data_IF_503994857630
#
_entry.id   IF_503994857630
#
_cell.length_a   1.000
_cell.length_b   1.000
_cell.length_c   1.000
_cell.angle_alpha   90.00
_cell.angle_beta   90.00
_cell.angle_gamma   90.00
#
_symmetry.space_group_name_H-M   'P 1'
#
loop_
_entity.id
_entity.type
_entity.pdbx_description
1 polymer ?
#
# COMPACT_ATOMS: atom_id res chain seq x y z
N UNK A 1 -21.86 -3.36 -6.28
CA UNK A 1 -20.34 -4.47 -6.26
C UNK A 1 -19.21 -3.29 -5.48
N UNK A 2 -18.90 -3.21 -3.99
CA UNK A 2 -17.94 -2.96 -3.40
C UNK A 2 -16.62 -3.78 -3.39
N UNK A 3 -15.27 -3.05 -4.28
CA UNK A 3 -14.59 -3.86 -3.39
C UNK A 3 -13.41 -3.51 -2.41
N UNK A 4 -12.74 -4.37 -2.10
CA UNK A 4 -11.78 -4.22 -1.11
C UNK A 4 -10.41 -3.59 -1.59
N UNK A 5 -9.91 -2.44 -1.48
CA UNK A 5 -8.54 -1.69 -2.36
C UNK A 5 -7.78 -1.42 -1.16
N UNK A 6 -6.47 -2.61 -1.41
CA UNK A 6 -5.37 -2.47 -0.48
C UNK A 6 -4.08 -1.60 -0.92
N UNK A 7 -4.29 -0.37 -0.80
CA UNK A 7 -3.19 0.07 -1.30
C UNK A 7 -2.04 0.52 -0.52
N UNK A 8 -1.86 0.55 0.90
CA UNK A 8 -0.82 0.63 1.71
C UNK A 8 0.38 -0.44 1.67
N UNK A 9 -0.36 -1.75 1.50
CA UNK A 9 0.48 -2.96 1.27
C UNK A 9 0.19 -3.86 0.47
N UNK A 10 1.21 -5.00 0.15
CA UNK A 10 0.37 -6.04 -0.30
C UNK A 10 1.13 -7.84 0.26
N UNK A 11 0.37 -8.84 -0.30
CA UNK A 11 1.51 -9.91 0.04
C UNK A 11 2.94 -10.28 0.18
N UNK A 12 3.94 -10.83 0.68
CA UNK A 12 4.81 -10.68 0.15
C UNK A 12 5.56 -11.30 -1.02
N UNK A 13 4.44 -12.53 -1.57
CA UNK A 13 4.44 -13.56 -3.08
C UNK A 13 3.58 -13.02 -3.42
N UNK A 14 2.89 -11.88 -3.49
CA UNK A 14 2.10 -11.29 -4.33
C UNK A 14 2.66 -11.06 -5.57
N UNK A 15 1.87 -11.58 -6.83
CA UNK A 15 1.85 -11.35 -8.48
C UNK A 15 0.43 -11.11 -8.46
N UNK A 16 0.66 -10.39 -9.75
CA UNK A 16 -0.82 -10.46 -10.58
C UNK A 16 -1.12 -11.55 -11.69
N UNK A 17 -2.14 -12.20 -11.24
CA UNK A 17 -2.39 -13.33 -12.75
C UNK A 17 -3.43 -13.02 -13.74
N UNK A 18 -3.56 -11.43 -13.87
CA UNK A 18 -4.46 -10.57 -14.67
C UNK A 18 -3.68 -8.97 -14.63
N UNK A 19 -2.48 -9.29 -15.06
CA UNK A 19 -1.32 -8.23 -15.50
C UNK A 19 -1.25 -8.81 -16.98
N UNK A 20 -1.48 -7.90 -17.67
CA UNK A 20 -1.07 -7.61 -19.08
C UNK A 20 0.73 -7.96 -19.18
N UNK A 21 1.10 -8.51 -20.33
CA UNK A 21 2.22 -9.17 -20.34
C UNK A 21 2.84 -7.78 -20.43
N UNK A 22 3.03 -6.56 -21.06
CA UNK A 22 3.21 -5.87 -21.55
C UNK A 22 3.38 -4.75 -20.15
N UNK A 23 3.03 -4.90 -19.04
CA UNK A 23 2.74 -4.25 -17.93
C UNK A 23 4.09 -4.77 -16.67
N UNK A 24 4.51 -4.16 -16.47
CA UNK A 24 5.21 -4.11 -15.26
C UNK A 24 4.89 -4.30 -13.99
N UNK A 25 5.45 -5.13 -13.05
CA UNK A 25 4.15 -5.52 -11.79
C UNK A 25 5.25 -4.33 -10.31
N UNK A 26 4.79 -4.84 -9.03
CA UNK A 26 5.39 -3.87 -8.12
C UNK A 26 7.01 -4.37 -8.29
N UNK A 27 7.78 -3.35 -7.94
CA UNK A 27 9.16 -3.87 -7.74
C UNK A 27 10.02 -3.96 -8.90
N UNK A 28 9.84 -4.21 -10.14
CA UNK A 28 10.10 -5.11 -11.20
C UNK A 28 11.67 -3.99 -11.57
N UNK A 29 11.06 -3.06 -11.65
CA UNK A 29 12.02 -1.31 -11.91
C UNK A 29 12.66 -1.50 -10.54
N UNK A 30 12.33 -1.38 -9.45
CA UNK A 30 12.99 -0.77 -8.45
C UNK A 30 14.66 -0.73 -8.34
N UNK A 31 15.45 0.22 -7.61
CA UNK A 31 16.55 0.59 -7.41
C UNK A 31 16.56 -0.65 -5.82
N UNK A 32 16.97 -1.86 -5.73
CA UNK A 32 17.32 -2.73 -4.50
C UNK A 32 18.42 -2.30 -3.67
N UNK A 33 19.41 -1.42 -4.43
CA UNK A 33 20.58 -1.10 -3.44
C UNK A 33 20.56 0.10 -2.85
N UNK A 34 19.35 0.75 -2.89
CA UNK A 34 18.80 1.43 -1.72
C UNK A 34 17.87 1.52 -0.97
N UNK A 35 17.86 1.80 0.31
CA UNK A 35 16.23 1.75 1.64
C UNK A 35 15.25 2.59 0.77
N UNK A 36 15.31 3.73 0.67
CA UNK A 36 14.90 4.82 0.12
C UNK A 36 14.99 5.78 -1.78
N UNK A 37 13.74 5.22 -2.61
CA UNK A 37 14.15 6.16 -3.73
C UNK A 37 12.87 6.32 -4.51
N UNK A 38 12.52 7.52 -4.45
CA UNK A 38 11.10 8.13 -4.86
C UNK A 38 10.09 7.12 -5.79
N UNK A 39 11.02 6.58 -6.72
CA UNK A 39 10.85 5.66 -7.91
C UNK A 39 10.62 4.57 -7.59
N UNK A 40 10.84 3.98 -6.50
CA UNK A 40 10.80 2.18 -6.52
C UNK A 40 8.89 2.41 -5.43
N UNK A 41 8.82 0.67 -5.75
CA UNK A 41 7.70 0.63 -4.90
C UNK A 41 7.66 0.14 -4.08
N UNK A 42 8.74 0.08 -2.96
CA UNK A 42 8.98 -0.44 -2.28
C UNK A 42 10.05 0.32 -1.22
N UNK A 43 10.20 -0.25 -0.05
CA UNK A 43 11.65 0.80 0.80
C UNK A 43 12.38 -1.16 1.33
N UNK A 44 13.68 -0.99 1.11
CA UNK A 44 14.49 -2.19 0.86
C UNK A 44 15.69 -1.82 2.27
N UNK A 45 15.62 -3.13 3.19
CA UNK A 45 16.19 -3.18 4.24
C UNK A 45 17.57 -3.64 3.17
N UNK A 46 18.96 -2.93 2.91
CA UNK A 46 19.54 -3.30 1.67
C UNK A 46 20.66 -4.18 2.58
N UNK A 47 21.14 -5.08 1.81
CA UNK A 47 22.51 -5.91 2.22
C UNK A 47 21.62 -6.92 3.64
N UNK A 48 20.37 -7.20 3.95
CA UNK A 48 19.59 -7.88 5.12
C UNK A 48 18.82 -8.82 4.13
N UNK A 49 19.05 -10.22 4.39
CA UNK A 49 17.60 -11.34 4.17
C UNK A 49 16.46 -11.06 5.62
N UNK A 50 15.45 -11.07 4.53
CA UNK A 50 14.34 -11.37 5.48
C UNK A 50 14.48 -12.58 6.33
N UNK A 51 14.32 -12.12 7.65
CA UNK A 51 13.91 -13.28 8.61
C UNK A 51 13.19 -12.73 9.42
N UNK A 52 11.75 -13.15 9.61
CA UNK A 52 10.88 -12.60 10.65
C UNK A 52 11.18 -13.67 12.21
N UNK A 53 10.77 -13.01 13.19
CA UNK A 53 11.38 -13.64 14.35
C UNK A 53 10.05 -14.72 14.90
N UNK A 54 9.21 -14.95 14.71
CA UNK A 54 7.85 -16.07 14.75
C UNK A 54 7.97 -16.64 13.83
N UNK A 55 8.30 -16.87 12.89
CA UNK A 55 7.96 -17.70 11.79
C UNK A 55 8.89 -18.44 11.15
N UNK A 56 8.93 -19.64 11.07
CA UNK A 56 9.57 -20.57 10.55
C UNK A 56 9.50 -20.55 8.71
N UNK A 57 10.53 -19.82 7.98
CA UNK A 57 10.53 -19.89 6.18
C UNK A 57 10.96 -21.07 6.14
N UNK A 58 10.66 -22.29 6.31
CA UNK A 58 10.85 -23.52 5.77
C UNK A 58 12.04 -24.04 6.21
N UNK A 59 12.43 -25.78 5.45
CA UNK A 59 14.29 -26.17 5.98
C UNK A 59 14.86 -25.71 4.73
N UNK A 60 16.06 -24.90 4.96
CA UNK A 60 17.43 -24.70 4.05
C UNK A 60 17.02 -25.93 2.83
N UNK A 61 17.07 -26.10 2.01
CA UNK A 61 17.41 -27.10 0.54
C UNK A 61 16.10 -27.64 0.25
N UNK A 62 15.00 -27.28 0.92
CA UNK A 62 13.55 -27.86 0.29
C UNK A 62 12.90 -26.68 -0.43
N UNK A 63 12.30 -27.62 -0.91
CA UNK A 63 11.15 -26.24 -2.04
C UNK A 63 10.46 -24.93 -1.82
N UNK A 64 10.00 -25.60 -0.28
CA UNK A 64 9.41 -24.65 1.01
C UNK A 64 10.24 -23.39 1.33
N UNK A 65 10.75 -23.33 1.16
CA UNK A 65 11.65 -22.25 1.92
C UNK A 65 11.43 -20.78 1.07
N UNK A 66 10.87 -19.51 1.67
CA UNK A 66 10.91 -18.62 1.37
C UNK A 66 12.27 -17.37 1.91
N UNK A 67 12.52 -16.72 0.28
CA UNK A 67 14.24 -16.18 0.41
C UNK A 67 13.43 -14.85 0.19
N UNK A 68 13.79 -14.05 0.94
CA UNK A 68 13.56 -12.47 0.19
C UNK A 68 15.30 -11.82 0.49
N UNK A 69 16.01 -11.68 -0.29
CA UNK A 69 16.82 -10.58 -0.34
C UNK A 69 16.99 -9.99 -1.50
N UNK A 70 17.00 -8.27 -1.44
CA UNK A 70 17.29 -7.73 0.13
C UNK A 70 15.99 -8.12 0.84
N UNK A 71 15.82 -8.03 2.20
CA UNK A 71 14.70 -7.57 2.92
C UNK A 71 13.41 -6.43 2.64
N UNK A 72 12.38 -6.85 2.90
CA UNK A 72 11.69 -5.13 1.98
C UNK A 72 10.64 -5.06 3.47
N UNK A 73 10.63 -3.71 3.81
CA UNK A 73 9.40 -3.30 4.83
C UNK A 73 8.09 -4.26 4.77
N UNK A 74 8.03 -3.95 5.94
CA UNK A 74 6.40 -4.72 6.46
C UNK A 74 5.17 -3.69 6.50
N UNK A 75 4.46 -3.76 6.06
CA UNK A 75 3.13 -3.26 5.95
C UNK A 75 2.70 -2.51 6.99
N UNK A 76 3.04 -2.27 8.17
CA UNK A 76 2.64 -1.55 9.70
C UNK A 76 4.09 -0.81 9.55
N UNK A 77 4.77 -0.23 8.26
CA UNK A 77 5.96 0.69 8.91
C UNK A 77 7.03 0.16 9.92
N UNK A 78 6.85 -1.26 9.47
CA UNK A 78 8.05 -1.68 10.28
C UNK A 78 9.11 -1.91 9.19
N UNK A 79 10.51 -1.09 9.31
CA UNK A 79 11.58 -0.86 8.61
C UNK A 79 13.19 -1.94 9.01
N UNK A 80 12.63 -3.27 9.37
CA UNK A 80 13.56 -3.92 9.68
C UNK A 80 13.12 -5.42 8.98
N UNK A 81 14.59 -5.61 9.00
CA UNK A 81 14.53 -7.82 8.19
C UNK A 81 14.17 -8.35 9.00
N UNK A 82 14.02 -8.07 10.73
CA UNK A 82 13.65 -8.72 11.47
C UNK A 82 12.35 -8.73 12.14
N UNK A 83 11.05 -8.31 11.30
CA UNK A 83 9.82 -7.71 12.07
C UNK A 83 9.56 -8.96 13.44
N UNK A 84 8.80 -8.24 14.49
CA UNK A 84 8.40 -9.09 15.22
C UNK A 84 6.92 -10.36 14.91
N UNK A 85 6.23 -10.70 15.66
CA UNK A 85 5.07 -11.03 15.36
C UNK A 85 4.21 -10.27 16.11
N UNK A 86 3.86 -9.13 16.46
CA UNK A 86 2.93 -8.03 16.25
C UNK A 86 2.77 -7.37 14.92
N UNK A 87 4.15 -7.46 13.98
CA UNK A 87 4.48 -6.59 12.86
C UNK A 87 3.62 -8.04 11.78
N UNK A 88 3.05 -6.95 10.56
CA UNK A 88 2.70 -7.60 9.55
C UNK A 88 3.66 -7.98 8.34
N UNK A 89 4.44 -9.03 9.14
CA UNK A 89 5.26 -9.68 8.39
C UNK A 89 4.91 -10.45 7.30
N UNK A 90 3.86 -10.67 6.77
CA UNK A 90 3.44 -11.05 5.75
C UNK A 90 3.08 -10.58 4.68
N UNK A 91 3.24 -9.35 4.61
CA UNK A 91 2.86 -7.88 3.88
C UNK A 91 4.52 -7.77 3.59
N UNK A 92 3.93 -6.64 2.67
CA UNK A 92 5.35 -5.52 2.34
C UNK A 92 4.69 -4.16 1.83
N UNK A 93 5.27 -3.25 2.75
CA UNK A 93 4.62 -1.88 2.47
C UNK A 93 5.18 -1.03 1.60
N UNK A 94 3.71 -0.41 0.74
CA UNK A 94 4.37 0.46 -0.65
C UNK A 94 4.69 1.63 -0.61
N UNK A 95 5.98 1.91 -1.35
CA UNK A 95 6.18 3.72 -1.70
C UNK A 95 5.99 4.03 -2.24
N UNK A 96 5.19 5.10 -1.76
CA UNK A 96 4.49 6.21 -2.42
C UNK A 96 5.74 7.51 -2.10
N UNK A 97 6.78 7.62 -2.58
CA UNK A 97 7.73 8.79 -2.46
C UNK A 97 7.48 9.29 -1.33
N UNK A 98 7.77 8.89 -0.46
CA UNK A 98 7.63 9.42 1.50
C UNK A 98 9.16 8.74 1.45
N UNK A 99 9.92 9.62 2.26
CA UNK A 99 10.98 9.00 3.08
C UNK A 99 10.39 9.06 4.44
N UNK A 100 10.94 7.40 5.02
CA UNK A 100 10.03 7.47 6.39
C UNK A 100 10.95 8.31 7.41
N UNK A 101 11.97 8.36 7.40
CA UNK A 101 13.24 8.73 8.31
C UNK A 101 13.30 10.29 8.60
N UNK A 102 12.78 10.81 7.71
CA UNK A 102 12.53 12.32 7.57
C UNK A 102 11.22 13.29 7.03
N UNK A 103 10.29 11.88 6.63
CA UNK A 103 8.94 12.36 5.99
C UNK A 103 9.39 13.59 4.91
N UNK A 104 9.97 13.57 4.49
CA UNK A 104 10.20 14.63 3.25
C UNK A 104 9.11 13.69 1.77
N UNK A 105 8.85 14.39 1.36
CA UNK A 105 7.90 14.00 0.22
C UNK A 105 8.63 14.26 -1.30
N UNK A 106 8.47 13.31 -2.25
CA UNK A 106 9.13 13.22 -3.33
C UNK A 106 8.22 13.27 -4.38
N UNK A 107 6.92 14.21 -4.58
CA UNK A 107 5.89 13.85 -5.62
C UNK A 107 6.34 14.37 -7.32
N UNK A 108 7.70 14.95 -7.50
CA UNK A 108 7.13 15.98 -8.72
C UNK A 108 9.05 14.87 -9.10
N UNK A 109 8.94 13.86 -10.05
CA UNK A 109 7.81 13.78 -11.07
C UNK A 109 7.04 12.67 -9.74
N UNK A 110 5.65 11.97 -10.27
CA UNK A 110 5.05 11.48 -9.99
C UNK A 110 5.73 10.21 -9.61
N UNK A 111 5.46 9.76 -8.19
CA UNK A 111 6.13 8.11 -8.44
C UNK A 111 5.50 7.13 -8.77
N UNK A 112 6.47 5.83 -9.29
CA UNK A 112 5.81 5.31 -10.03
C UNK A 112 4.36 4.58 -9.71
N UNK A 113 4.92 4.18 -8.01
CA UNK A 113 3.34 3.42 -7.32
C UNK A 113 2.14 4.05 -7.32
N UNK A 114 2.14 5.43 -7.33
CA UNK A 114 0.81 6.59 -8.04
C UNK A 114 0.16 5.87 -9.23
N UNK A 115 0.73 5.94 -10.58
CA UNK A 115 0.45 4.99 -11.25
C UNK A 115 0.16 3.83 -11.65
N UNK A 116 1.05 3.10 -11.00
CA UNK A 116 0.47 1.45 -11.22
C UNK A 116 -0.97 1.36 -10.10
N UNK A 117 -1.47 2.29 -9.09
CA UNK A 117 -2.64 2.43 -8.45
C UNK A 117 -3.68 2.80 -8.81
N UNK A 118 -3.17 3.93 -9.40
CA UNK A 118 -4.61 4.51 -10.36
C UNK A 118 -4.64 3.54 -11.48
N UNK A 119 -3.88 2.74 -12.35
CA UNK A 119 -3.81 1.41 -13.23
C UNK A 119 -5.12 0.34 -12.61
N UNK A 120 -4.73 0.17 -11.79
CA UNK A 120 -5.78 -0.73 -10.79
C UNK A 120 -6.68 -0.19 -10.61
N UNK A 121 -7.28 0.78 -9.86
CA UNK A 121 -8.72 1.38 -9.47
C UNK A 121 -9.11 1.89 -10.70
N UNK A 122 -8.55 2.18 -11.95
CA UNK A 122 -8.97 2.42 -13.43
C UNK A 122 -9.52 1.11 -14.04
N UNK A 123 -8.76 0.23 -13.66
CA UNK A 123 -9.21 -1.66 -14.02
C UNK A 123 -10.52 -2.04 -13.85
N UNK A 124 -10.67 -1.65 -12.12
CA UNK A 124 -11.44 -2.14 -11.67
C UNK A 124 -13.31 -1.15 -11.99
N UNK A 125 -12.78 -0.51 -11.93
CA UNK A 125 -13.86 0.69 -11.86
C UNK A 125 -14.43 0.36 -13.71
N UNK A 126 -13.51 0.28 -14.59
CA UNK A 126 -14.03 -0.29 -15.62
C UNK A 126 -14.67 -1.41 -15.93
N UNK A 127 -14.68 -2.29 -14.73
CA UNK A 127 -15.05 -3.47 -15.13
C UNK A 127 -16.74 -3.29 -14.06
N UNK A 128 -17.29 -2.34 -14.04
CA UNK A 128 -18.61 -1.95 -13.50
C UNK A 128 -18.41 -2.39 -12.19
N UNK A 129 -17.67 -1.85 -11.33
CA UNK A 129 -18.01 -1.98 -9.61
C UNK A 129 -18.80 -0.44 -9.25
N UNK A 130 -19.19 -0.82 -8.01
CA UNK A 130 -20.31 0.74 -7.71
C UNK A 130 -19.36 1.43 -6.77
N UNK A 131 -18.09 1.22 -6.52
CA UNK A 131 -17.75 1.62 -5.11
C UNK A 131 -15.59 0.60 -4.79
N UNK A 132 -15.07 1.28 -4.01
CA UNK A 132 -14.30 1.07 -3.53
C UNK A 132 -13.84 1.08 -2.13
N UNK A 133 -13.83 0.24 -0.94
CA UNK A 133 -13.44 0.51 0.41
C UNK A 133 -11.88 0.30 0.79
N UNK A 134 -11.13 1.60 0.91
CA UNK A 134 -9.84 1.48 1.08
C UNK A 134 -9.15 1.41 2.36
N UNK A 135 -8.80 0.26 2.47
CA UNK A 135 -7.80 -0.26 3.44
C UNK A 135 -6.63 0.44 3.87
N UNK A 136 -6.49 1.02 5.61
CA UNK A 136 -5.89 1.87 5.87
C UNK A 136 -5.44 3.04 4.74
N UNK A 137 -6.45 3.85 4.99
CA UNK A 137 -6.04 4.90 3.55
C UNK A 137 -5.24 5.81 4.31
N UNK A 138 -5.22 6.48 5.95
CA UNK A 138 -4.61 7.00 6.25
C UNK A 138 -2.72 6.66 6.50
N UNK A 139 -2.72 5.66 6.06
CA UNK A 139 -0.74 5.03 6.00
C UNK A 139 -0.32 5.44 4.30
N UNK A 140 -1.27 6.17 3.64
CA UNK A 140 -0.92 6.53 2.09
C UNK A 140 -1.26 8.11 2.40
N UNK A 141 -0.03 8.72 1.79
CA UNK A 141 -0.12 10.19 1.58
C UNK A 141 -1.50 10.60 0.76
N UNK A 142 -2.04 11.64 1.57
CA UNK A 142 -3.81 12.57 1.41
C UNK A 142 -3.37 13.01 -0.25
N UNK A 143 -1.76 13.33 -0.82
CA UNK A 143 -1.68 14.09 -2.17
C UNK A 143 -2.34 13.31 -3.00
N UNK A 144 -2.08 11.66 -3.06
CA UNK A 144 -2.03 10.86 -3.58
C UNK A 144 -3.63 10.23 -3.77
N UNK A 145 -4.36 10.59 -2.59
CA UNK A 145 -5.94 10.24 -2.94
C UNK A 145 -6.46 11.57 -3.18
N UNK A 146 -6.17 12.80 -3.22
CA UNK A 146 -6.93 13.91 -3.82
C UNK A 146 -6.06 13.65 -5.56
N UNK A 147 -5.19 13.27 -6.11
CA UNK A 147 -4.93 13.29 -7.49
C UNK A 147 -5.87 12.01 -8.02
N UNK A 148 -5.48 10.38 -7.33
CA UNK A 148 -6.49 9.50 -7.81
C UNK A 148 -7.48 9.40 -7.41
N UNK A 149 -8.23 9.91 -6.69
CA UNK A 149 -9.48 10.29 -6.66
C UNK A 149 -10.38 10.92 -7.57
N UNK A 150 -9.73 12.29 -8.23
CA UNK A 150 -10.13 13.42 -8.93
C UNK A 150 -10.32 12.31 -10.68
N UNK A 151 -9.09 11.56 -10.79
CA UNK A 151 -8.95 10.88 -11.79
C UNK A 151 -9.83 10.06 -12.39
N UNK A 152 -9.95 9.20 -10.88
CA UNK A 152 -11.14 8.25 -11.46
C UNK A 152 -12.70 8.77 -11.44
N UNK A 153 -12.93 9.64 -10.59
CA UNK A 153 -14.33 10.58 -10.56
C UNK A 153 -14.50 11.06 -11.58
N UNK A 154 -12.95 11.65 -12.39
CA UNK A 154 -13.47 11.98 -13.74
C UNK A 154 -14.13 11.01 -15.21
N UNK A 155 -13.46 9.93 -14.74
CA UNK A 155 -14.08 9.16 -15.96
C UNK A 155 -14.73 8.11 -15.77
N UNK A 156 -15.33 7.65 -14.36
CA UNK A 156 -16.13 6.78 -14.08
C UNK A 156 -17.44 7.42 -12.09
N UNK A 157 -17.68 9.02 -12.69
CA UNK A 157 -18.38 9.98 -11.41
C UNK A 157 -19.40 9.16 -10.92
N UNK A 158 -19.38 7.89 -10.78
CA UNK A 158 -20.53 6.89 -10.08
C UNK A 158 -19.56 6.20 -9.06
N UNK A 159 -18.47 6.10 -8.61
CA UNK A 159 -17.64 5.03 -8.05
C UNK A 159 -17.85 6.20 -6.63
N UNK A 160 -17.64 5.27 -5.54
CA UNK A 160 -17.92 5.59 -4.19
C UNK A 160 -16.72 5.07 -3.43
N UNK A 161 -16.15 5.97 -3.38
CA UNK A 161 -14.64 5.81 -2.09
C UNK A 161 -15.11 5.85 -0.44
N UNK A 162 -14.77 4.48 0.22
CA UNK A 162 -14.99 4.75 1.47
C UNK A 162 -13.42 4.82 2.05
N UNK A 163 -12.81 5.21 2.92
CA UNK A 163 -12.10 5.29 3.39
C UNK A 163 -12.08 4.66 4.79
N UNK A 164 -11.04 3.52 4.91
CA UNK A 164 -10.56 3.28 6.45
C UNK A 164 -9.88 3.94 7.17
N UNK A 165 -10.09 4.69 8.09
CA UNK A 165 -9.35 5.86 8.78
C UNK A 165 -9.66 5.50 10.71
N UNK A 166 -8.77 5.18 11.33
CA UNK A 166 -8.82 5.29 13.04
C UNK A 166 -8.43 6.50 13.81
N UNK A 167 -8.07 7.70 12.94
CA UNK A 167 -7.68 8.97 13.44
C UNK A 167 -8.65 10.03 13.44
N UNK A 168 -9.12 10.18 13.88
CA UNK A 168 -10.97 11.24 14.34
C UNK A 168 -10.06 12.56 13.63
N UNK A 169 -8.58 12.92 13.49
CA UNK A 169 -8.34 14.10 13.17
C UNK A 169 -8.58 14.53 12.01
N UNK A 170 -7.90 13.48 11.35
CA UNK A 170 -8.18 12.83 10.00
C UNK A 170 -8.92 13.08 8.55
N UNK A 171 -10.58 12.97 9.83
CA UNK A 171 -11.40 12.56 8.68
C UNK A 171 -12.03 13.98 8.08
N UNK A 172 -11.44 15.02 8.53
CA UNK A 172 -11.99 16.50 7.54
C UNK A 172 -11.02 16.23 6.72
N UNK A 173 -9.64 16.06 6.57
CA UNK A 173 -8.69 16.03 5.40
C UNK A 173 -9.37 15.09 4.32
N UNK A 174 -9.91 14.26 4.73
CA UNK A 174 -9.44 12.85 3.64
C UNK A 174 -11.21 13.15 3.48
N UNK A 175 -12.33 13.74 3.64
CA UNK A 175 -13.38 14.03 2.94
C UNK A 175 -13.35 15.08 2.27
N UNK A 176 -12.65 16.33 2.91
CA UNK A 176 -12.82 17.65 2.07
C UNK A 176 -11.29 17.70 0.85
N UNK A 177 -10.49 17.31 1.63
CA UNK A 177 -9.33 17.50 0.51
C UNK A 177 -9.02 16.13 -0.31
N UNK A 178 -8.79 15.10 0.24
CA UNK A 178 -8.70 13.42 -0.73
C UNK A 178 -10.10 12.93 -1.74
N UNK A 179 -11.21 13.53 -1.18
CA UNK A 179 -12.32 13.53 -1.94
C UNK A 179 -13.34 12.07 -1.85
N UNK A 180 -12.83 11.72 -0.99
CA UNK A 180 -13.74 9.82 -0.08
C UNK A 180 -15.09 10.92 0.06
N UNK A 181 -16.13 9.78 -0.52
CA UNK A 181 -17.12 9.93 0.02
C UNK A 181 -17.83 9.98 1.50
N UNK A 182 -17.13 8.54 2.16
CA UNK A 182 -17.31 7.82 2.84
C UNK A 182 -16.01 7.75 4.00
N UNK A 183 -16.50 7.52 5.87
CA UNK A 183 -15.46 7.41 6.25
C UNK A 183 -15.78 6.14 7.20
N UNK A 184 -15.20 5.08 7.06
CA UNK A 184 -15.38 4.13 7.98
C UNK A 184 -14.50 4.28 9.14
N UNK A 185 -14.61 3.73 10.31
CA UNK A 185 -14.02 3.91 11.67
C UNK A 185 -14.57 2.48 12.33
N UNK A 186 -14.03 2.40 13.45
CA UNK A 186 -14.31 1.34 14.55
C UNK A 186 -13.98 2.14 16.09
N UNK A 187 -13.53 3.69 16.10
CA UNK A 187 -12.73 4.33 17.26
C UNK A 187 -14.22 3.89 18.68
N UNK A 188 -15.52 4.93 17.74
CA UNK A 188 -16.73 4.65 18.28
C UNK A 188 -17.23 3.41 18.90
N UNK A 189 -17.22 2.46 18.72
CA UNK A 189 -17.24 1.08 18.95
C UNK A 189 -16.43 0.49 19.85
N UNK A 190 -15.16 1.00 20.05
CA UNK A 190 -14.00 0.88 21.03
C UNK A 190 -14.64 1.70 22.29
N UNK A 191 -14.67 3.10 22.07
CA UNK A 191 -14.78 3.95 23.27
C UNK A 191 -16.16 3.23 24.20
N UNK A 192 -17.24 2.64 23.56
CA UNK A 192 -18.67 2.76 23.90
C UNK A 192 -18.63 1.19 24.88
N UNK A 193 -17.31 0.46 24.64
CA UNK A 193 -17.25 -0.58 24.62
C UNK A 193 -16.05 -0.81 26.37
N UNK A 194 -15.58 0.40 26.68
CA UNK A 194 -14.96 0.79 27.64
C UNK A 194 -16.42 1.27 28.72
#
# INVERSE_FOLDING_TARGET
IIIDFVPNHVGRQYHSDAAPDDIKGLGDDDNKEMFFSPNNNFYYITRQQFAPQCVNLGEPGTDDVYIEFPARASGNDCYTAFPSRNDWYDTVKLNYGVDPWNGSKHFRPIPDTWHKMLDIMMFWAGKGIDGMRCDMAHMVPAEFWNWAIAQVKHRYPHIIFIAEIYDVALYRQYIHYCGFDYLYDKVTLYDTLR
#
